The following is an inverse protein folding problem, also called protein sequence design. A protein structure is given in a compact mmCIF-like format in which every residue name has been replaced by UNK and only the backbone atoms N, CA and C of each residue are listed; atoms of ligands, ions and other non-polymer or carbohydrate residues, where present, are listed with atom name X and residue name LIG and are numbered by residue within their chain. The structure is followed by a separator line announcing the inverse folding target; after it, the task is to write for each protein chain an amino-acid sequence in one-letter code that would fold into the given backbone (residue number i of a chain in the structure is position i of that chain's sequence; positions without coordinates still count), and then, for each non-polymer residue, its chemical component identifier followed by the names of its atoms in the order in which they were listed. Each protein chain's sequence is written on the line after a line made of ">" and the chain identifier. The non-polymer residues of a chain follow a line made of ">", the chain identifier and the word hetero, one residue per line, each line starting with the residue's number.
data_IF_725596612180
#
_entry.id   IF_725596612180
#
_cell.length_a   1.000
_cell.length_b   1.000
_cell.length_c   1.000
_cell.angle_alpha   90.00
_cell.angle_beta   90.00
_cell.angle_gamma   90.00
#
_symmetry.space_group_name_H-M   'P 1'
#
loop_
_entity.id
_entity.type
_entity.pdbx_description
1 polymer ?
#
# COMPACT_ATOMS: atom_id res chain seq x y z
N UNK A 1 25.92 5.59 24.13
CA UNK A 1 24.41 6.20 24.15
C UNK A 1 24.36 7.20 24.07
N UNK A 2 23.82 7.51 22.59
CA UNK A 2 23.90 9.29 22.11
C UNK A 2 22.14 9.34 22.96
N UNK A 3 22.26 10.39 23.42
CA UNK A 3 20.78 10.87 23.96
C UNK A 3 20.30 12.14 22.90
N UNK A 4 19.18 11.48 22.52
CA UNK A 4 18.88 12.55 21.36
C UNK A 4 18.36 14.19 22.02
N UNK A 5 18.74 15.46 21.38
CA UNK A 5 19.03 16.33 21.61
C UNK A 5 17.30 16.64 22.46
N UNK A 6 17.06 17.81 23.32
CA UNK A 6 15.53 18.25 24.06
C UNK A 6 15.35 19.06 22.81
N UNK A 7 14.41 19.01 22.23
CA UNK A 7 13.54 19.51 21.40
C UNK A 7 12.94 19.42 19.98
N UNK A 8 12.95 17.76 20.06
CA UNK A 8 12.58 17.08 18.73
C UNK A 8 11.05 16.83 18.88
N UNK A 9 10.28 17.22 19.73
CA UNK A 9 8.58 18.07 19.53
C UNK A 9 8.37 18.54 18.35
N UNK A 10 7.78 17.18 17.83
CA UNK A 10 6.75 18.22 16.69
C UNK A 10 6.35 18.79 16.98
N UNK A 11 6.09 20.11 16.46
CA UNK A 11 5.09 21.54 16.19
C UNK A 11 4.20 20.61 16.90
N UNK A 12 3.22 21.24 17.95
CA UNK A 12 1.77 20.84 17.95
C UNK A 12 0.40 21.14 17.40
N UNK A 13 0.30 19.78 16.48
CA UNK A 13 -0.15 19.66 15.25
C UNK A 13 -0.05 19.43 13.92
N UNK A 14 0.99 19.38 14.05
CA UNK A 14 1.51 19.47 12.29
C UNK A 14 1.34 17.81 12.11
N UNK A 15 1.13 16.95 13.17
CA UNK A 15 1.10 15.42 12.67
C UNK A 15 -0.80 15.54 12.56
N UNK A 16 -1.56 15.86 13.37
CA UNK A 16 -2.93 16.24 13.07
C UNK A 16 -3.17 16.48 11.78
N UNK A 17 -2.48 17.96 11.46
CA UNK A 17 -2.70 17.97 9.48
C UNK A 17 -2.67 17.49 8.70
N UNK A 18 -1.48 16.28 8.55
CA UNK A 18 -1.33 15.24 8.19
C UNK A 18 -2.21 14.14 8.14
N UNK A 19 -2.40 13.80 9.20
CA UNK A 19 -3.27 12.82 9.30
C UNK A 19 -4.82 13.20 8.82
N UNK A 20 -5.34 14.52 9.59
CA UNK A 20 -6.66 15.19 8.55
C UNK A 20 -6.29 15.00 7.09
N UNK A 21 -5.41 15.25 6.34
CA UNK A 21 -5.07 15.61 4.83
C UNK A 21 -5.17 13.90 4.46
N UNK A 22 -4.24 12.99 5.01
CA UNK A 22 -4.55 11.90 4.25
C UNK A 22 -6.02 11.23 4.70
N UNK A 23 -6.98 11.20 5.79
CA UNK A 23 -8.20 10.97 5.87
C UNK A 23 -9.23 11.73 4.89
N UNK A 24 -9.33 13.22 4.15
CA UNK A 24 -9.79 13.85 3.58
C UNK A 24 -9.25 13.03 2.16
N UNK A 25 -7.95 12.69 1.76
CA UNK A 25 -8.06 12.30 0.35
C UNK A 25 -8.76 10.71 0.02
N UNK A 26 -8.45 10.33 1.12
CA UNK A 26 -9.21 8.57 1.20
C UNK A 26 -10.75 8.89 0.86
N UNK A 27 -11.24 9.80 1.49
CA UNK A 27 -12.72 10.21 1.71
C UNK A 27 -13.37 10.98 0.58
N UNK A 28 -12.23 12.16 -0.01
CA UNK A 28 -12.49 12.08 -1.97
C UNK A 28 -12.37 11.39 -2.73
N UNK A 29 -11.50 10.29 -2.52
CA UNK A 29 -11.30 10.12 -3.94
C UNK A 29 -12.27 8.90 -4.49
N UNK A 30 -13.66 9.22 -3.88
CA UNK A 30 -14.77 8.91 -4.54
C UNK A 30 -15.25 9.93 -5.57
N UNK A 31 -15.01 10.80 -5.59
CA UNK A 31 -15.71 11.89 -6.27
C UNK A 31 -14.66 12.84 -7.53
N UNK A 32 -13.69 12.38 -7.42
CA UNK A 32 -12.73 12.21 -8.32
C UNK A 32 -11.73 11.65 -8.85
N UNK A 33 -10.82 11.96 -10.10
CA UNK A 33 -9.40 11.46 -10.23
C UNK A 33 -8.32 11.50 -9.89
N UNK A 34 -8.32 11.53 -8.63
CA UNK A 34 -7.57 11.51 -7.31
C UNK A 34 -6.44 10.63 -7.16
N UNK A 35 -5.13 10.86 -6.97
CA UNK A 35 -3.61 10.19 -7.62
C UNK A 35 -4.05 9.11 -5.94
N UNK A 36 -3.91 7.92 -6.94
CA UNK A 36 -3.79 6.67 -6.13
C UNK A 36 -2.93 6.49 -5.06
N UNK A 37 -1.77 7.41 -5.18
CA UNK A 37 -0.61 7.31 -4.18
C UNK A 37 -0.60 8.50 -3.28
N UNK A 38 0.34 8.66 -2.06
CA UNK A 38 0.30 8.88 -1.38
C UNK A 38 1.50 9.24 -0.69
N UNK A 39 2.88 10.07 -0.82
CA UNK A 39 3.67 10.11 -0.31
C UNK A 39 3.99 10.57 1.14
N UNK A 40 4.58 10.30 2.05
CA UNK A 40 5.05 10.91 3.30
C UNK A 40 6.59 11.04 3.60
N UNK A 41 7.01 12.56 3.41
CA UNK A 41 8.35 12.44 3.55
C UNK A 41 8.79 13.79 4.53
N UNK A 42 9.81 13.68 5.36
CA UNK A 42 10.59 14.25 5.89
C UNK A 42 11.71 13.39 6.62
N UNK A 43 12.26 14.74 8.03
CA UNK A 43 13.41 14.41 8.22
C UNK A 43 13.27 13.60 9.34
N UNK A 44 14.39 12.41 9.26
CA UNK A 44 14.42 11.22 10.29
C UNK A 44 14.17 11.97 11.91
N UNK A 45 13.20 10.87 12.53
CA UNK A 45 12.75 11.18 13.86
C UNK A 45 11.72 11.97 13.45
N UNK A 46 10.90 12.61 13.23
CA UNK A 46 9.84 13.55 12.72
C UNK A 46 8.53 12.46 12.93
N UNK A 47 8.54 11.22 12.76
CA UNK A 47 7.52 11.08 13.39
C UNK A 47 6.39 10.01 11.91
N UNK A 48 7.41 10.05 10.81
CA UNK A 48 6.48 9.42 9.84
C UNK A 48 6.39 8.39 10.06
N UNK A 49 6.30 6.83 10.43
CA UNK A 49 6.29 5.54 11.06
C UNK A 49 5.00 6.15 11.97
N UNK A 50 5.40 6.64 12.89
CA UNK A 50 3.83 7.09 14.06
C UNK A 50 2.57 7.55 12.73
N UNK A 51 2.67 8.39 11.71
CA UNK A 51 1.55 8.52 11.12
C UNK A 51 1.27 7.65 10.06
N UNK A 52 2.05 6.65 9.82
CA UNK A 52 1.72 5.36 9.33
C UNK A 52 0.98 4.38 9.97
N UNK A 53 0.98 3.90 11.18
CA UNK A 53 0.46 3.55 12.01
C UNK A 53 -0.93 3.75 12.54
N UNK A 54 -0.54 5.11 12.82
CA UNK A 54 -1.68 6.11 13.19
C UNK A 54 -2.92 5.67 12.01
N UNK A 55 -2.74 5.99 11.05
CA UNK A 55 -3.45 5.74 9.67
C UNK A 55 -4.29 4.69 9.36
N UNK A 56 -3.09 3.56 9.37
CA UNK A 56 -3.40 2.11 9.76
C UNK A 56 -4.36 1.34 10.38
N UNK A 57 -4.35 1.22 11.89
CA UNK A 57 -5.09 1.81 13.01
C UNK A 57 -6.88 1.96 12.77
N UNK A 58 -6.95 3.72 12.15
CA UNK A 58 -7.68 4.23 11.89
C UNK A 58 -8.47 3.79 11.03
N UNK A 59 -7.67 2.99 9.76
CA UNK A 59 -8.40 2.55 8.68
C UNK A 59 -8.60 0.78 9.21
N UNK A 60 -7.97 0.30 9.65
CA UNK A 60 -8.68 -0.75 10.12
C UNK A 60 -9.80 -0.99 10.69
N UNK A 61 -10.36 0.37 11.48
CA UNK A 61 -11.35 0.52 12.48
C UNK A 61 -12.43 0.38 11.83
N UNK A 62 -12.24 1.34 10.34
CA UNK A 62 -12.93 1.19 9.38
C UNK A 62 -13.63 0.56 8.49
N UNK A 63 -12.96 -0.75 8.75
CA UNK A 63 -12.38 -2.16 7.78
C UNK A 63 -12.61 -1.89 6.16
N UNK A 64 -11.54 -0.60 5.98
CA UNK A 64 -10.78 -0.28 5.23
C UNK A 64 -9.22 0.20 5.07
N UNK A 65 -8.89 -1.20 5.90
CA UNK A 65 -7.40 -1.52 5.37
C UNK A 65 -7.57 -2.51 4.53
N UNK A 66 -6.41 -2.38 3.52
CA UNK A 66 -6.76 -3.78 2.31
C UNK A 66 -4.97 -4.52 3.23
N UNK A 67 -3.92 -3.97 3.60
CA UNK A 67 -2.71 -4.21 3.82
C UNK A 67 -1.85 -3.29 4.71
N UNK A 68 -1.55 -3.47 5.42
CA UNK A 68 -0.36 -2.31 6.01
C UNK A 68 1.21 -3.70 6.62
N UNK A 69 2.45 -2.64 5.81
CA UNK A 69 3.55 -3.12 6.24
C UNK A 69 4.65 -2.70 6.79
N UNK A 70 5.44 -2.95 7.77
CA UNK A 70 6.55 -2.23 8.37
C UNK A 70 7.87 -2.37 7.99
N UNK A 71 8.45 -2.22 7.14
CA UNK A 71 10.05 -2.82 7.21
C UNK A 71 10.69 -2.01 8.54
N UNK A 72 11.75 -2.81 8.80
CA UNK A 72 12.16 -2.02 10.36
C UNK A 72 13.96 -2.95 9.72
N UNK A 73 14.64 -2.47 9.56
CA UNK A 73 15.81 -2.73 9.63
C UNK A 73 16.58 -4.02 10.76
N UNK A 74 16.89 -4.61 10.88
CA UNK A 74 17.90 -5.54 11.48
C UNK A 74 16.94 -6.64 12.02
N UNK A 75 15.65 -6.46 11.41
CA UNK A 75 14.37 -7.42 12.33
C UNK A 75 13.92 -9.13 11.66
N UNK A 76 15.71 -8.94 10.97
CA UNK A 76 15.23 -10.93 9.98
C UNK A 76 14.26 -10.35 8.94
N UNK A 77 13.78 -11.50 9.04
CA UNK A 77 12.71 -11.51 7.84
C UNK A 77 11.89 -10.34 7.31
N UNK A 78 11.80 -9.22 8.57
CA UNK A 78 10.88 -8.05 8.65
C UNK A 78 12.61 -6.76 7.73
N UNK A 79 13.58 -7.16 7.43
CA UNK A 79 14.30 -6.69 7.13
C UNK A 79 14.67 -6.77 5.73
N UNK A 80 14.28 -7.98 5.34
CA UNK A 80 14.38 -8.48 3.75
C UNK A 80 12.79 -8.77 2.86
N UNK A 81 12.95 -8.81 1.85
CA UNK A 81 11.82 -8.28 1.01
C UNK A 81 11.01 -9.78 0.71
N UNK A 82 11.67 -10.97 1.32
CA UNK A 82 10.99 -11.99 1.19
C UNK A 82 9.77 -13.09 1.07
N UNK A 83 9.37 -11.77 2.16
CA UNK A 83 7.53 -11.86 2.79
C UNK A 83 6.86 -10.74 2.78
N UNK A 84 7.42 -9.48 2.09
CA UNK A 84 6.94 -8.88 1.70
C UNK A 84 5.79 -8.64 0.85
N UNK A 85 5.79 -9.19 -0.59
CA UNK A 85 4.99 -9.34 -1.30
C UNK A 85 3.86 -10.30 -1.36
N UNK A 86 4.06 -11.51 -0.08
CA UNK A 86 3.33 -12.73 0.12
C UNK A 86 2.13 -12.15 1.38
N UNK A 87 2.85 -11.38 2.25
CA UNK A 87 2.37 -10.61 3.36
C UNK A 87 1.41 -9.43 3.36
N UNK A 88 1.40 -8.86 2.32
CA UNK A 88 0.42 -8.12 1.55
C UNK A 88 -0.77 -8.71 0.75
N UNK A 89 -0.01 -9.78 -0.26
CA UNK A 89 -1.24 -10.71 -0.79
C UNK A 89 -2.07 -11.28 -0.02
N UNK A 90 -1.58 -11.92 1.18
CA UNK A 90 -2.56 -12.68 2.63
C UNK A 90 -3.39 -11.59 2.87
N UNK A 91 -2.91 -10.76 3.95
CA UNK A 91 -3.89 -8.93 4.25
C UNK A 91 -4.78 -8.93 2.92
N UNK A 92 -4.69 -8.60 1.76
CA UNK A 92 -5.45 -8.02 0.91
C UNK A 92 -6.58 -9.45 0.58
N UNK A 93 -6.10 -10.69 0.80
CA UNK A 93 -7.14 -11.19 0.29
C UNK A 93 -8.16 -11.84 1.47
N UNK A 94 -7.63 -11.37 2.84
CA UNK A 94 -8.20 -11.09 3.86
C UNK A 94 -9.48 -9.98 3.89
N UNK A 95 -9.03 -9.58 3.98
CA UNK A 95 -9.75 -7.60 3.27
C UNK A 95 -10.75 -7.63 1.97
N UNK A 96 -10.27 -8.35 1.46
CA UNK A 96 -11.04 -8.29 0.16
C UNK A 96 -11.17 -9.58 -0.41
N UNK A 97 -12.03 -10.53 0.29
CA UNK A 97 -12.27 -12.24 -0.45
C UNK A 97 -12.15 -12.31 -1.66
N UNK A 98 -12.75 -11.74 -2.48
CA UNK A 98 -12.89 -11.69 -3.40
C UNK A 98 -11.31 -11.87 -4.65
N UNK A 99 -10.41 -11.67 -3.74
CA UNK A 99 -9.11 -11.92 -4.32
C UNK A 99 -8.19 -13.05 -4.06
N UNK A 100 -8.46 -13.65 -3.17
CA UNK A 100 -8.50 -15.05 -2.67
C UNK A 100 -8.28 -15.90 -3.73
N UNK A 101 -9.33 -16.48 -4.38
CA UNK A 101 -9.23 -17.08 -5.96
C UNK A 101 -8.23 -16.57 -6.74
N UNK A 102 -7.93 -15.80 -7.02
CA UNK A 102 -7.02 -15.35 -7.82
C UNK A 102 -6.10 -15.28 -7.77
N UNK A 103 -5.26 -15.26 -6.68
CA UNK A 103 -4.12 -15.28 -5.81
C UNK A 103 -4.18 -16.84 -5.94
N UNK A 104 -4.88 -17.74 -4.98
CA UNK A 104 -4.65 -18.88 -5.22
C UNK A 104 -4.24 -19.67 -6.59
N UNK A 105 -4.86 -18.92 -7.91
CA UNK A 105 -4.45 -19.65 -8.86
C UNK A 105 -3.26 -18.83 -9.15
N UNK A 106 -2.96 -17.76 -9.04
CA UNK A 106 -1.60 -17.24 -9.87
C UNK A 106 -0.47 -17.85 -8.86
N UNK A 107 -0.75 -18.33 -7.71
CA UNK A 107 0.19 -19.32 -7.14
C UNK A 107 0.54 -20.93 -7.72
N UNK A 108 -0.32 -21.55 -8.12
CA UNK A 108 -1.05 -22.33 -8.41
C UNK A 108 -0.39 -22.86 -10.10
N UNK A 109 -0.55 -21.55 -10.69
CA UNK A 109 0.47 -21.55 -11.86
C UNK A 109 1.61 -21.46 -11.85
N UNK A 110 2.38 -20.75 -10.80
CA UNK A 110 3.63 -20.31 -10.71
C UNK A 110 3.64 -20.34 -9.15
N UNK A 111 4.47 -21.12 -8.81
CA UNK A 111 4.55 -21.44 -7.15
C UNK A 111 6.19 -20.64 -6.67
N UNK A 112 6.62 -20.58 -7.88
CA UNK A 112 8.02 -19.44 -7.75
C UNK A 112 7.71 -17.99 -7.11
N UNK A 113 6.22 -17.77 -7.24
CA UNK A 113 5.34 -16.54 -7.08
C UNK A 113 5.64 -16.26 -5.47
N UNK A 114 5.85 -17.67 -4.46
CA UNK A 114 6.02 -17.84 -3.08
C UNK A 114 7.11 -17.14 -2.43
N UNK A 115 8.36 -17.44 -3.34
CA UNK A 115 10.20 -17.39 -3.49
C UNK A 115 10.51 -15.77 -3.48
N UNK A 116 11.37 -15.63 -3.64
CA UNK A 116 12.00 -14.85 -3.94
C UNK A 116 13.60 -14.95 -4.71
N UNK A 117 13.94 -16.38 -4.84
CA UNK A 117 14.83 -16.95 -5.32
C UNK A 117 14.91 -17.08 -6.84
N UNK A 118 13.90 -16.57 -7.50
CA UNK A 118 13.14 -17.19 -9.31
C UNK A 118 12.01 -16.11 -9.66
N UNK A 119 12.22 -14.77 -8.60
CA UNK A 119 10.58 -13.55 -9.05
C UNK A 119 11.07 -12.88 -8.54
N UNK A 120 11.23 -11.84 -9.23
CA UNK A 120 11.26 -10.20 -8.73
C UNK A 120 10.12 -9.70 -7.87
N UNK A 121 10.52 -8.88 -6.52
CA UNK A 121 9.41 -8.50 -6.00
C UNK A 121 8.52 -7.23 -6.86
N UNK A 122 8.92 -7.09 -7.60
CA UNK A 122 7.32 -6.29 -9.06
C UNK A 122 6.84 -7.74 -9.30
N UNK A 123 7.40 -8.63 -10.17
CA UNK A 123 6.61 -9.73 -10.40
C UNK A 123 5.68 -10.41 -9.21
N UNK A 124 6.23 -10.57 -8.17
CA UNK A 124 5.25 -10.70 -7.22
C UNK A 124 3.88 -9.88 -6.78
N UNK A 125 4.18 -8.62 -6.45
CA UNK A 125 3.13 -7.80 -6.85
C UNK A 125 2.56 -7.74 -7.61
N UNK A 126 2.80 -7.56 -9.09
CA UNK A 126 1.84 -8.18 -10.10
C UNK A 126 1.08 -8.95 -10.49
N UNK A 127 1.45 -9.91 -9.53
CA UNK A 127 0.61 -11.14 -9.66
C UNK A 127 -0.39 -11.47 -8.71
N UNK A 128 0.31 -11.43 -7.24
CA UNK A 128 -0.08 -11.38 -6.33
C UNK A 128 -0.99 -10.49 -5.40
N UNK A 129 -1.14 -9.15 -6.30
CA UNK A 129 -1.88 -8.10 -5.33
C UNK A 129 -2.33 -7.35 -6.71
N UNK A 130 -1.92 -6.66 -7.64
CA UNK A 130 -1.92 -5.95 -8.44
C UNK A 130 -3.45 -6.49 -9.27
N UNK A 131 -3.01 -7.59 -10.32
CA UNK A 131 -3.82 -8.22 -11.03
C UNK A 131 -4.83 -8.67 -9.80
N UNK A 132 -4.87 -8.93 -9.00
CA UNK A 132 -6.04 -9.51 -8.12
C UNK A 132 -7.24 -8.62 -8.29
N UNK A 133 -6.37 -6.88 -7.16
CA UNK A 133 -7.47 -6.08 -7.15
C UNK A 133 -7.82 -5.52 -8.46
N UNK A 134 -7.27 -5.43 -9.60
CA UNK A 134 -7.74 -4.93 -10.66
C UNK A 134 -8.77 -6.07 -11.12
N UNK A 135 -9.03 -7.60 -11.02
CA UNK A 135 -9.53 -8.14 -11.29
C UNK A 135 -11.08 -8.25 -9.94
N UNK A 136 -11.37 -7.16 -9.62
CA UNK A 136 -12.16 -7.34 -8.49
C UNK A 136 -13.20 -6.51 -9.46
N UNK A 137 -14.61 -7.17 -9.50
CA UNK A 137 -15.88 -6.17 -9.85
C UNK A 137 -16.31 -5.43 -8.69
N UNK A 138 -15.67 -4.32 -8.74
CA UNK A 138 -15.94 -3.33 -7.33
C UNK A 138 -17.49 -2.54 -7.13
N UNK A 139 -17.76 -2.73 -8.39
CA UNK A 139 -19.44 -2.05 -8.44
C UNK A 139 -20.44 -3.37 -7.71
N UNK A 140 -19.85 -4.47 -8.23
CA UNK A 140 -20.37 -5.70 -7.31
C UNK A 140 -20.48 -6.01 -6.18
N UNK A 141 -19.59 -5.77 -5.40
CA UNK A 141 -19.18 -5.63 -3.79
C UNK A 141 -20.07 -5.31 -3.24
N UNK A 142 -21.35 -6.25 -2.63
CA UNK A 142 -22.11 -5.99 -1.28
C UNK A 142 -21.80 -5.37 -0.20
N UNK A 143 -22.22 -3.83 -0.24
CA UNK A 143 -22.17 -2.72 1.62
C UNK A 143 -20.55 -2.56 1.54
N UNK A 144 -19.34 -3.02 1.13
CA UNK A 144 -17.97 -2.50 2.11
C UNK A 144 -17.99 -1.36 1.67
N UNK A 145 -17.91 -1.41 0.04
CA UNK A 145 -17.98 -0.14 -0.72
C UNK A 145 -18.23 1.30 -0.85
N UNK A 146 -19.56 0.84 0.02
CA UNK A 146 -20.16 2.27 0.43
C UNK A 146 -19.46 3.21 1.55
N UNK A 147 -18.63 2.61 2.13
CA UNK A 147 -17.85 3.21 3.01
C UNK A 147 -16.36 3.86 2.34
N UNK A 148 -15.96 3.50 1.26
CA UNK A 148 -15.29 4.30 0.41
C UNK A 148 -14.20 3.31 0.01
N UNK A 149 -12.90 3.73 -0.73
CA UNK A 149 -11.73 3.15 -1.23
C UNK A 149 -11.19 2.23 0.29
N UNK A 150 -10.10 1.25 -0.34
CA UNK A 150 -9.56 0.76 0.47
C UNK A 150 -7.84 1.11 0.79
N UNK A 151 -7.39 1.05 1.67
CA UNK A 151 -5.96 1.38 1.92
C UNK A 151 -5.21 0.89 2.05
N UNK A 152 -3.65 0.77 1.56
CA UNK A 152 -2.55 -0.07 1.79
C UNK A 152 -1.25 0.92 2.46
N UNK A 153 -0.98 0.65 3.40
CA UNK A 153 0.32 1.28 4.16
C UNK A 153 1.11 0.66 4.54
N UNK A 154 2.52 0.81 3.26
CA UNK A 154 3.46 0.65 3.12
C UNK A 154 4.80 1.52 4.23
N UNK A 155 5.61 1.27 5.21
CA UNK A 155 6.28 2.28 5.89
C UNK A 155 7.45 1.86 5.87
N UNK A 156 8.87 2.58 5.98
CA UNK A 156 9.89 2.16 6.25
C UNK A 156 10.90 1.35 5.15
N UNK A 157 10.32 1.63 3.86
CA UNK A 157 10.85 1.42 2.52
C UNK A 157 12.21 2.21 1.91
N UNK A 158 12.46 2.46 2.82
CA UNK A 158 14.17 3.34 2.40
C UNK A 158 14.83 2.33 3.64
N UNK A 159 14.21 0.85 4.61
CA UNK A 159 15.42 0.44 5.75
C UNK A 159 15.38 -0.73 5.11
N UNK A 160 14.60 -1.26 4.01
CA UNK A 160 14.87 -2.35 2.83
C UNK A 160 16.60 -2.42 2.93
N UNK A 161 16.84 -4.12 3.27
CA UNK A 161 18.27 -3.89 2.64
C UNK A 161 18.25 -4.27 1.12
N UNK A 162 17.08 -4.58 0.43
CA UNK A 162 16.92 -4.65 -1.35
C UNK A 162 16.81 -3.61 -1.95
N UNK A 163 17.79 -3.35 -1.66
CA UNK A 163 17.48 -1.67 -2.53
C UNK A 163 16.83 -1.48 -3.66
N UNK A 164 17.94 -2.23 -5.12
CA UNK A 164 17.07 -2.92 -6.27
C UNK A 164 15.94 -3.19 -6.34
N UNK A 165 15.92 -4.31 -5.61
CA UNK A 165 14.31 -4.56 -5.86
C UNK A 165 13.25 -3.38 -5.48
N UNK A 166 13.63 -3.07 -4.68
CA UNK A 166 12.73 -1.61 -3.80
C UNK A 166 12.34 -0.68 -4.60
N UNK A 167 13.46 -0.30 -5.61
CA UNK A 167 13.02 0.53 -6.77
C UNK A 167 12.57 0.06 -7.46
N UNK A 168 12.83 -0.98 -8.32
CA UNK A 168 11.75 -1.83 -9.32
C UNK A 168 10.49 -1.19 -8.96
N UNK A 169 10.14 -2.37 -7.46
CA UNK A 169 9.08 -1.79 -7.02
C UNK A 169 8.08 -0.83 -7.03
N UNK A 170 8.74 0.49 -6.62
CA UNK A 170 8.26 1.77 -6.72
C UNK A 170 7.89 1.78 -7.86
N UNK A 171 8.75 1.72 -8.88
CA UNK A 171 8.60 1.99 -10.28
C UNK A 171 7.27 2.00 -10.97
N UNK A 172 7.59 0.00 -10.46
CA UNK A 172 6.06 -0.63 -11.48
C UNK A 172 4.91 -0.13 -10.42
N UNK A 173 4.88 -0.21 -9.22
CA UNK A 173 3.64 0.70 -8.07
C UNK A 173 3.18 2.12 -9.00
N UNK A 174 4.08 3.28 -9.39
CA UNK A 174 3.65 4.20 -9.74
C UNK A 174 3.43 4.00 -11.07
N UNK A 175 3.83 3.31 -11.93
CA UNK A 175 2.94 2.70 -13.72
C UNK A 175 1.81 2.53 -13.15
N UNK A 176 1.62 1.19 -12.47
CA UNK A 176 0.47 0.75 -12.39
C UNK A 176 -0.53 1.68 -11.51
N UNK A 177 -0.38 2.78 -10.83
CA UNK A 177 -1.35 3.69 -10.52
C UNK A 177 -1.59 5.04 -11.55
N UNK A 178 -0.67 5.11 -12.04
CA UNK A 178 -0.60 6.46 -12.69
C UNK A 178 -1.09 6.11 -14.11
N UNK A 179 -0.72 5.06 -14.87
CA UNK A 179 -1.29 4.55 -16.13
C UNK A 179 -3.37 4.46 -16.10
N UNK A 180 -3.35 4.24 -14.84
CA UNK A 180 -4.76 3.85 -14.58
C UNK A 180 -5.83 4.86 -14.30
N UNK A 181 -5.25 6.06 -13.72
CA UNK A 181 -5.67 7.64 -13.50
C UNK A 181 -5.81 8.58 -14.93
N UNK A 182 -4.89 8.20 -15.89
CA UNK A 182 -4.78 8.78 -17.12
C UNK A 182 -6.06 7.70 -18.17
N UNK A 183 -6.81 6.56 -17.94
CA UNK A 183 -7.39 5.77 -18.68
C UNK A 183 -9.44 5.95 -17.76
N UNK A 184 -9.06 6.25 -16.60
CA UNK A 184 -10.25 6.36 -16.60
C UNK A 184 -10.93 8.60 -17.13
N UNK A 185 -10.32 8.74 -17.75
CA UNK A 185 -10.61 10.09 -18.16
C UNK A 185 -10.92 10.46 -19.83
N UNK A 186 -11.21 8.95 -20.59
CA UNK A 186 -11.88 9.21 -21.65
C UNK A 186 -12.91 8.72 -21.86
N UNK A 187 -14.37 9.04 -21.41
CA UNK A 187 -15.55 8.54 -22.24
C UNK A 187 -15.51 8.91 -23.42
N UNK A 188 -15.87 8.15 -24.79
CA UNK A 188 -16.42 8.66 -25.67
C UNK A 188 -17.65 9.39 -26.04
N UNK A 189 -17.63 10.44 -26.36
CA UNK A 189 -18.79 11.29 -26.63
C UNK A 189 -19.50 10.68 -27.91
N UNK A 190 -20.71 9.81 -27.47
CA UNK A 190 -21.40 9.70 -28.63
C UNK A 190 -22.87 10.49 -28.56
N UNK A 191 -22.60 10.90 -29.79
CA UNK A 191 -23.32 11.72 -30.90
C UNK A 191 -23.05 13.24 -30.84
#
# INVERSE_FOLDING_TARGET
>A
MKVSPPNSACFPGTRLKVTKKIRSWMDSSLLFTNPHIIWVYGYAGCGKSAIAQEMARYFAGEDRLAASFFFFRGAGDRSRITRFATTVASQVAAAIPTTASIIEKAVKANPGLLTTKNTSLADQFEHLVYRPINSVKWDNLAAPLRKGPFLIVLDGVDECEDREEVGAFIDRMIEFFVQKATYSTTLPHHQ
#
